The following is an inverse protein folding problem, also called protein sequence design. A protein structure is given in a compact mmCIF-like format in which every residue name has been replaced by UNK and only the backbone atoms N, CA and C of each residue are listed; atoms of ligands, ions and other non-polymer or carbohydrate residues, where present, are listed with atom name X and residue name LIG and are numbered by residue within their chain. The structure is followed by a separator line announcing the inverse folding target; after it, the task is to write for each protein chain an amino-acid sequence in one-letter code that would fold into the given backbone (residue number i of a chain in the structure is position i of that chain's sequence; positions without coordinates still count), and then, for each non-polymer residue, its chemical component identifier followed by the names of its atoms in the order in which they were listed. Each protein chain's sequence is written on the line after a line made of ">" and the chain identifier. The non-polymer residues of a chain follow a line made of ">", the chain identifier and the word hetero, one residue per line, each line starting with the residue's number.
data_IF_334861682089
#
_entry.id   IF_334861682089
#
_cell.length_a   1.000
_cell.length_b   1.000
_cell.length_c   1.000
_cell.angle_alpha   90.00
_cell.angle_beta   90.00
_cell.angle_gamma   90.00
#
_symmetry.space_group_name_H-M   'P 1'
#
loop_
_entity.id
_entity.type
_entity.pdbx_description
1 polymer ?
#
# COMPACT_ATOMS: atom_id res chain seq x y z
N UNK A 1 -14.91 17.58 53.54
CA UNK A 1 -14.57 16.00 53.06
C UNK A 1 -14.33 16.24 51.14
N UNK A 2 -13.45 16.28 50.31
CA UNK A 2 -13.21 15.99 49.24
C UNK A 2 -13.76 14.98 48.59
N UNK A 3 -14.80 15.15 47.21
CA UNK A 3 -15.54 13.88 46.90
C UNK A 3 -14.41 13.02 46.28
N UNK A 4 -14.60 11.99 46.06
CA UNK A 4 -13.78 10.89 45.35
C UNK A 4 -13.60 10.74 43.51
N UNK A 5 -14.40 12.27 43.66
CA UNK A 5 -14.43 12.37 41.90
C UNK A 5 -13.49 13.70 41.80
N UNK A 6 -12.57 14.05 42.47
CA UNK A 6 -11.85 15.17 42.33
C UNK A 6 -10.44 15.11 42.48
N UNK A 7 -10.00 13.49 42.07
CA UNK A 7 -8.88 13.22 42.47
C UNK A 7 -7.94 12.72 40.67
N UNK A 8 -7.23 13.73 40.34
CA UNK A 8 -7.11 13.28 38.76
C UNK A 8 -6.79 12.11 38.88
N UNK A 9 -6.88 11.03 37.64
CA UNK A 9 -7.13 9.64 37.59
C UNK A 9 -5.24 9.46 37.54
N UNK A 10 -4.61 8.65 38.05
CA UNK A 10 -3.21 8.66 37.24
C UNK A 10 -2.94 8.22 36.23
N UNK A 11 -2.00 8.64 35.80
CA UNK A 11 -1.70 8.10 34.21
C UNK A 11 -1.87 7.36 33.62
N UNK A 12 -2.14 6.21 32.62
CA UNK A 12 -2.25 4.78 32.72
C UNK A 12 -0.51 4.49 32.29
N UNK A 13 -0.02 3.12 33.33
CA UNK A 13 1.26 3.00 32.80
C UNK A 13 1.41 2.32 31.52
N UNK A 14 0.61 2.09 30.53
CA UNK A 14 0.60 1.66 28.93
C UNK A 14 0.62 2.57 28.56
N UNK A 15 0.93 4.27 28.74
CA UNK A 15 0.38 5.13 27.92
C UNK A 15 1.76 5.46 26.89
N UNK A 16 3.00 5.63 27.70
CA UNK A 16 4.24 5.54 27.20
C UNK A 16 4.80 5.07 26.01
N UNK A 17 4.57 3.58 25.77
CA UNK A 17 4.62 2.57 25.27
C UNK A 17 3.55 2.88 23.76
N UNK A 18 1.98 3.09 24.19
CA UNK A 18 0.96 3.45 23.34
C UNK A 18 1.42 4.79 22.16
N UNK A 19 1.99 5.47 23.11
CA UNK A 19 2.48 7.19 22.59
C UNK A 19 4.09 6.50 21.34
N UNK A 20 4.22 5.87 22.23
CA UNK A 20 5.85 5.81 21.51
C UNK A 20 5.70 4.70 19.93
N UNK A 21 4.60 3.87 19.99
CA UNK A 21 4.30 2.70 19.09
C UNK A 21 3.66 3.72 18.20
N UNK A 22 2.89 4.86 18.29
CA UNK A 22 2.45 5.25 17.61
C UNK A 22 2.99 6.56 17.05
N UNK A 23 4.38 6.87 17.14
CA UNK A 23 5.21 7.74 16.88
C UNK A 23 6.02 6.97 16.41
N UNK A 24 6.88 5.70 16.23
CA UNK A 24 7.52 5.05 15.39
C UNK A 24 6.57 4.78 14.27
N UNK A 25 5.41 4.71 13.69
CA UNK A 25 4.43 4.68 13.04
C UNK A 25 4.38 5.83 11.69
N UNK A 26 5.02 6.62 12.31
CA UNK A 26 5.29 8.04 11.61
C UNK A 26 3.54 8.72 11.71
N UNK A 27 2.78 8.32 13.54
CA UNK A 27 1.56 8.58 13.08
C UNK A 27 0.75 8.00 12.42
N UNK A 28 0.82 7.13 11.70
CA UNK A 28 -0.28 6.05 10.91
C UNK A 28 -1.14 5.09 11.49
N UNK A 29 0.00 4.34 12.68
CA UNK A 29 -1.01 3.59 13.01
C UNK A 29 -2.37 3.73 14.26
N UNK A 30 -3.33 3.22 13.89
CA UNK A 30 -4.69 2.79 14.51
C UNK A 30 -4.73 2.17 15.62
N UNK A 31 -5.81 1.67 16.46
CA UNK A 31 -5.55 0.85 17.56
C UNK A 31 -5.28 -0.45 17.48
N UNK A 32 -5.50 -1.03 15.83
CA UNK A 32 -5.56 -2.36 15.88
C UNK A 32 -4.16 -2.39 15.59
N UNK A 33 -3.24 -2.09 14.78
CA UNK A 33 -1.38 -1.63 14.38
C UNK A 33 -1.29 -1.90 15.51
N UNK A 34 -1.10 -0.86 16.81
CA UNK A 34 -0.31 -0.17 18.05
C UNK A 34 -0.92 -1.61 18.84
N UNK A 35 -2.05 -2.19 18.78
CA UNK A 35 -1.56 -3.31 19.71
C UNK A 35 -0.77 -4.40 19.56
N UNK A 36 -0.95 -4.89 17.85
CA UNK A 36 -0.15 -5.64 17.32
C UNK A 36 1.37 -5.43 17.24
N UNK A 37 1.59 -3.89 17.35
CA UNK A 37 3.32 -3.46 17.09
C UNK A 37 3.52 -3.89 18.92
N UNK A 38 2.78 -3.27 19.54
CA UNK A 38 3.01 -3.80 21.54
C UNK A 38 3.60 -5.27 21.49
N UNK A 39 2.48 -6.22 21.41
CA UNK A 39 2.47 -7.63 21.07
C UNK A 39 3.81 -7.94 20.62
N UNK A 40 4.36 -7.58 19.91
CA UNK A 40 5.29 -8.20 18.93
C UNK A 40 7.09 -7.37 20.14
N UNK A 41 6.50 -6.86 20.69
CA UNK A 41 7.70 -5.95 21.69
C UNK A 41 7.06 -6.60 22.88
N UNK A 42 6.42 -7.55 23.27
CA UNK A 42 6.25 -7.64 24.48
C UNK A 42 5.21 -7.44 25.61
N UNK A 43 4.81 -6.72 25.36
CA UNK A 43 3.33 -5.65 25.75
C UNK A 43 2.56 -5.93 25.71
N UNK A 44 1.71 -6.89 26.58
CA UNK A 44 0.78 -7.36 26.04
C UNK A 44 -0.99 -6.01 26.62
N UNK A 45 -1.75 -5.39 26.07
CA UNK A 45 -2.63 -4.58 26.13
C UNK A 45 -3.66 -4.61 25.27
N UNK A 46 -4.70 -4.60 26.16
CA UNK A 46 -6.35 -4.75 25.44
C UNK A 46 -6.36 -3.99 24.17
N UNK A 47 -6.97 -4.23 23.02
CA UNK A 47 -7.51 -3.02 22.40
C UNK A 47 -8.46 -1.94 22.59
N UNK A 48 -9.19 -2.29 23.51
CA UNK A 48 -9.65 -1.18 24.61
C UNK A 48 -9.33 -0.20 25.53
N UNK A 49 -8.28 -0.97 25.59
CA UNK A 49 -7.18 0.32 26.57
C UNK A 49 -6.79 1.16 25.58
N UNK A 50 -6.00 0.43 24.63
CA UNK A 50 -4.95 1.26 23.08
C UNK A 50 -6.05 2.59 22.96
N UNK A 51 -7.70 2.06 22.82
CA UNK A 51 -8.33 3.26 21.95
C UNK A 51 -8.41 4.09 23.17
N UNK A 52 -8.75 3.67 24.50
CA UNK A 52 -8.82 4.94 25.80
C UNK A 52 -7.54 5.87 25.77
N UNK A 53 -6.64 5.22 26.10
CA UNK A 53 -4.81 5.62 25.57
C UNK A 53 -5.11 6.43 24.91
N UNK A 54 -5.35 6.43 23.41
CA UNK A 54 -5.35 7.11 22.08
C UNK A 54 -5.94 8.70 21.88
N UNK A 55 -7.35 8.38 22.60
CA UNK A 55 -7.79 9.11 22.87
C UNK A 55 -7.67 10.42 23.81
N UNK A 56 -7.24 10.25 24.93
CA UNK A 56 -6.88 10.68 26.23
C UNK A 56 -5.52 11.65 25.90
N UNK A 57 -4.40 11.14 24.93
CA UNK A 57 -3.17 11.44 24.64
C UNK A 57 -3.26 11.93 23.37
N UNK A 58 -3.78 12.30 22.48
CA UNK A 58 -4.33 12.90 21.29
C UNK A 58 -3.97 11.93 20.24
N UNK A 59 -3.33 10.79 20.19
CA UNK A 59 -2.52 10.44 18.40
C UNK A 59 -4.07 9.86 17.81
N UNK A 60 -3.71 10.00 16.72
CA UNK A 60 -4.78 9.86 15.66
C UNK A 60 -4.40 8.83 14.47
N UNK A 61 -4.64 7.55 14.31
CA UNK A 61 -4.59 7.35 13.10
C UNK A 61 -5.02 7.55 11.75
N UNK A 62 -3.50 7.35 10.82
CA UNK A 62 -4.61 8.01 9.22
C UNK A 62 -5.68 7.97 9.14
N UNK A 63 -6.20 6.80 9.17
CA UNK A 63 -7.58 5.79 9.12
C UNK A 63 -8.57 6.89 9.52
N UNK A 64 -9.20 7.94 8.81
CA UNK A 64 -10.55 8.26 9.32
C UNK A 64 -11.40 7.68 8.38
N UNK A 65 -12.99 7.87 9.03
CA UNK A 65 -14.05 7.29 7.99
C UNK A 65 -14.05 8.09 7.25
N UNK A 66 -13.99 7.77 5.77
CA UNK A 66 -14.32 8.40 4.45
C UNK A 66 -15.75 7.81 3.90
N UNK A 67 -16.48 8.17 3.86
CA UNK A 67 -17.68 7.79 2.86
C UNK A 67 -17.05 7.15 1.06
N UNK A 68 -17.76 6.58 1.19
CA UNK A 68 -17.22 5.41 -0.35
C UNK A 68 -18.28 6.19 -1.26
N UNK A 69 -17.15 7.23 -2.71
CA UNK A 69 -18.12 7.51 -3.63
C UNK A 69 -17.60 6.34 -4.70
N UNK A 70 -18.60 5.83 -5.70
CA UNK A 70 -18.40 5.26 -6.84
C UNK A 70 -18.48 5.93 -8.11
N UNK A 71 -17.24 6.05 -9.18
CA UNK A 71 -16.90 7.22 -10.04
C UNK A 71 -17.44 5.82 -11.11
N UNK A 72 -18.31 6.14 -12.06
CA UNK A 72 -18.26 5.22 -13.39
C UNK A 72 -16.83 5.68 -14.08
N UNK A 73 -16.57 4.55 -15.02
CA UNK A 73 -15.36 4.75 -15.88
C UNK A 73 -15.51 4.47 -17.52
N UNK A 74 -15.19 5.13 -18.32
CA UNK A 74 -15.20 4.43 -19.65
C UNK A 74 -14.15 3.00 -19.87
N UNK A 75 -14.68 2.07 -20.80
CA UNK A 75 -14.23 0.99 -20.65
C UNK A 75 -13.92 1.11 -22.46
N UNK A 76 -12.43 0.16 -22.56
CA UNK A 76 -11.62 -0.30 -23.97
C UNK A 76 -12.10 -1.96 -23.99
N UNK A 77 -12.15 -2.21 -25.04
CA UNK A 77 -12.73 -3.66 -25.41
C UNK A 77 -11.51 -4.60 -26.02
N UNK A 78 -10.46 -4.86 -25.19
CA UNK A 78 -9.18 -5.40 -25.80
C UNK A 78 -9.50 -6.95 -25.07
N UNK A 79 -8.94 -7.46 -25.70
CA UNK A 79 -9.03 -9.19 -25.73
C UNK A 79 -8.07 -9.86 -24.81
N UNK A 80 -7.82 -9.63 -24.51
CA UNK A 80 -6.39 -10.27 -23.26
C UNK A 80 -7.03 -10.60 -21.99
N UNK A 81 -6.71 -11.70 -21.53
CA UNK A 81 -7.36 -12.50 -20.96
C UNK A 81 -6.77 -11.80 -19.50
N UNK A 82 -7.67 -12.30 -17.90
CA UNK A 82 -6.88 -12.13 -17.13
C UNK A 82 -6.94 -13.18 -16.28
N UNK A 83 -5.67 -13.43 -16.08
CA UNK A 83 -4.63 -14.55 -15.70
C UNK A 83 -4.47 -14.54 -14.28
N UNK A 84 -4.43 -13.98 -13.50
CA UNK A 84 -4.69 -13.66 -12.03
C UNK A 84 -6.03 -14.15 -11.36
N UNK A 85 -7.20 -13.73 -12.22
CA UNK A 85 -8.45 -14.37 -12.14
C UNK A 85 -8.64 -14.16 -10.55
N UNK A 86 -8.39 -13.53 -9.91
CA UNK A 86 -8.56 -13.13 -8.44
C UNK A 86 -7.61 -14.17 -7.45
N UNK A 87 -6.63 -14.66 -7.99
CA UNK A 87 -6.07 -15.80 -7.25
C UNK A 87 -4.67 -15.16 -6.81
N UNK A 88 -5.04 -14.64 -5.75
CA UNK A 88 -4.03 -13.17 -5.25
C UNK A 88 -3.61 -14.00 -4.33
N UNK A 89 -3.22 -15.28 -4.22
CA UNK A 89 -2.23 -16.27 -3.12
C UNK A 89 -1.53 -17.68 -3.18
N UNK A 90 -0.63 -17.88 -2.94
CA UNK A 90 0.22 -19.21 -3.26
C UNK A 90 0.80 -18.86 -4.37
N UNK A 91 1.62 -17.63 -5.09
CA UNK A 91 2.01 -17.00 -6.32
C UNK A 91 3.57 -17.52 -5.18
N UNK A 92 4.69 -17.65 -6.41
CA UNK A 92 6.39 -17.36 -6.05
C UNK A 92 6.77 -15.82 -5.65
N UNK A 93 7.43 -15.37 -4.99
CA UNK A 93 7.97 -14.08 -4.75
C UNK A 93 8.43 -13.27 -5.80
N UNK A 94 8.25 -12.11 -6.42
CA UNK A 94 8.42 -11.34 -7.41
C UNK A 94 8.00 -11.77 -8.80
N UNK A 95 7.17 -13.00 -8.86
CA UNK A 95 6.92 -13.37 -10.07
C UNK A 95 5.52 -12.97 -10.62
N UNK A 96 4.55 -12.60 -9.90
CA UNK A 96 3.31 -11.83 -10.04
C UNK A 96 3.53 -10.03 -9.81
N UNK A 97 3.32 -9.24 -10.27
CA UNK A 97 3.26 -8.04 -10.48
C UNK A 97 1.87 -7.55 -10.98
N UNK A 98 1.43 -6.52 -9.86
CA UNK A 98 -0.22 -5.58 -10.62
C UNK A 98 0.62 -4.32 -10.31
N UNK A 99 -0.25 -3.59 -11.39
CA UNK A 99 -0.26 -1.81 -10.96
C UNK A 99 -1.72 -1.20 -11.56
N UNK A 100 -1.34 -0.10 -10.92
CA UNK A 100 -2.53 0.72 -11.22
C UNK A 100 -1.72 2.02 -10.61
N UNK A 101 -2.32 3.67 -11.45
CA UNK A 101 -2.00 4.71 -11.49
C UNK A 101 -2.71 5.24 -10.38
N UNK A 102 -1.94 6.31 -9.15
CA UNK A 102 -3.15 7.40 -8.97
C UNK A 102 -2.64 8.18 -8.57
N UNK A 103 -3.29 9.44 -8.78
CA UNK A 103 -3.07 11.09 -8.88
C UNK A 103 -2.27 11.92 -7.42
N UNK A 104 -1.96 12.70 -7.80
CA UNK A 104 -1.26 13.68 -6.60
C UNK A 104 -1.32 15.07 -6.84
N UNK A 105 -1.61 15.99 -5.55
CA UNK A 105 -1.36 17.49 -6.27
C UNK A 105 -0.51 18.08 -5.52
N UNK A 106 0.31 18.66 -6.79
CA UNK A 106 1.56 19.00 -6.55
C UNK A 106 1.26 20.27 -7.30
N UNK A 107 1.84 21.46 -6.18
CA UNK A 107 1.65 22.72 -6.29
C UNK A 107 0.33 23.21 -7.07
N UNK A 108 0.29 23.49 -8.55
CA UNK A 108 -0.79 24.14 -8.72
C UNK A 108 -1.05 22.88 -9.99
N UNK A 109 -0.50 21.21 -10.00
CA UNK A 109 -0.38 20.86 -11.34
C UNK A 109 -1.20 19.25 -10.34
N UNK A 110 -1.56 18.80 -11.06
CA UNK A 110 -1.81 17.35 -11.11
C UNK A 110 -0.29 16.63 -11.23
N UNK A 111 0.16 15.48 -10.62
CA UNK A 111 0.69 14.57 -10.81
C UNK A 111 0.60 13.00 -10.81
N UNK A 112 1.35 11.74 -11.40
CA UNK A 112 0.80 10.73 -11.38
C UNK A 112 1.93 9.88 -10.27
N UNK A 113 1.37 8.80 -9.66
CA UNK A 113 2.33 7.89 -8.96
C UNK A 113 1.68 6.56 -9.73
N UNK A 114 3.09 5.80 -10.01
CA UNK A 114 2.61 3.93 -10.66
C UNK A 114 3.41 3.80 -9.01
N UNK A 115 2.81 2.95 -9.00
CA UNK A 115 3.16 1.92 -8.17
C UNK A 115 3.42 -0.04 -8.86
N UNK A 116 4.47 -0.65 -8.28
CA UNK A 116 4.75 -2.00 -8.87
C UNK A 116 4.31 -2.65 -7.46
N UNK A 117 3.07 -3.64 -7.49
CA UNK A 117 3.15 -4.20 -6.14
C UNK A 117 3.08 -5.98 -6.61
N UNK A 118 4.13 -6.51 -5.84
CA UNK A 118 4.10 -8.03 -5.60
C UNK A 118 2.54 -8.88 -4.91
N UNK A 119 2.06 -9.59 -6.12
CA UNK A 119 0.96 -10.38 -5.45
C UNK A 119 1.42 -11.24 -4.11
N UNK A 120 2.44 -11.80 -4.40
CA UNK A 120 3.06 -12.27 -3.52
C UNK A 120 3.07 -12.04 -1.65
N UNK A 121 3.56 -11.03 -1.47
CA UNK A 121 3.77 -10.72 0.19
C UNK A 121 2.86 -8.61 -0.05
N UNK A 122 2.70 -8.52 -1.14
CA UNK A 122 1.88 -6.71 -1.20
C UNK A 122 3.62 -5.77 -0.77
N UNK A 123 4.92 -5.77 -1.27
CA UNK A 123 5.66 -5.35 -1.63
C UNK A 123 5.52 -4.26 -2.43
N UNK A 124 6.02 -3.13 -2.28
CA UNK A 124 5.96 -2.19 -3.27
C UNK A 124 7.53 -2.31 -3.91
N UNK A 125 7.66 -3.47 -4.66
CA UNK A 125 9.16 -3.49 -6.24
C UNK A 125 9.60 -2.37 -6.78
N UNK A 126 8.61 -2.06 -7.10
CA UNK A 126 9.44 -0.55 -8.25
C UNK A 126 7.70 0.45 -7.82
N UNK A 127 8.15 1.70 -7.85
CA UNK A 127 7.65 2.97 -7.96
C UNK A 127 8.45 4.53 -8.61
N UNK A 128 7.37 5.08 -9.28
CA UNK A 128 7.77 5.92 -9.94
C UNK A 128 6.45 7.26 -9.62
N UNK A 129 6.90 8.76 -10.09
CA UNK A 129 6.36 9.53 -9.82
C UNK A 129 6.68 10.65 -11.04
N UNK A 130 5.11 11.75 -11.96
CA UNK A 130 5.51 12.13 -12.97
C UNK A 130 4.12 12.87 -13.12
N UNK A 131 4.43 14.09 -13.96
CA UNK A 131 3.19 15.03 -14.14
C UNK A 131 2.67 14.07 -15.58
N UNK A 132 2.91 13.43 -16.19
CA UNK A 132 2.38 12.23 -17.67
C UNK A 132 1.73 11.51 -16.87
N UNK A 133 0.73 10.80 -17.01
CA UNK A 133 0.03 9.61 -17.44
C UNK A 133 0.41 8.97 -18.42
N UNK A 134 1.50 8.12 -18.54
CA UNK A 134 2.17 7.49 -20.09
C UNK A 134 3.06 6.46 -19.58
N UNK A 135 3.08 5.85 -20.91
CA UNK A 135 4.54 4.43 -21.02
C UNK A 135 5.66 4.64 -20.17
N UNK A 136 5.99 5.95 -20.33
CA UNK A 136 7.64 6.20 -19.60
C UNK A 136 7.09 6.05 -18.24
N UNK A 137 6.15 6.44 -17.56
CA UNK A 137 6.04 6.60 -15.91
C UNK A 137 6.17 5.13 -15.59
N UNK A 138 5.44 4.37 -16.39
CA UNK A 138 5.55 2.87 -16.05
C UNK A 138 6.56 1.94 -16.24
N UNK A 139 7.10 2.53 -17.51
CA UNK A 139 8.95 2.03 -17.71
C UNK A 139 9.47 2.57 -16.68
N UNK A 140 9.39 4.13 -15.85
CA UNK A 140 10.31 4.01 -14.83
C UNK A 140 10.12 3.77 -14.00
N UNK A 141 8.97 3.45 -13.27
CA UNK A 141 8.49 1.95 -12.18
C UNK A 141 9.54 0.46 -12.30
N UNK A 142 9.08 0.32 -13.01
CA UNK A 142 10.31 -0.85 -13.56
C UNK A 142 11.88 -0.69 -13.64
N UNK A 143 12.09 0.34 -13.98
CA UNK A 143 13.72 0.78 -13.68
C UNK A 143 14.39 0.97 -12.29
N UNK A 144 13.30 0.80 -11.21
CA UNK A 144 13.45 0.89 -9.79
C UNK A 144 13.44 -0.92 -9.35
N UNK A 145 13.46 -1.47 -10.17
CA UNK A 145 13.21 -2.74 -9.65
C UNK A 145 14.67 -2.92 -9.04
N UNK A 146 14.93 -3.91 -7.60
CA UNK A 146 15.69 -4.40 -7.30
C UNK A 146 16.05 -6.14 -7.67
N UNK A 147 15.69 -6.29 -8.78
CA UNK A 147 15.92 -7.96 -9.32
C UNK A 147 15.88 -7.44 -10.53
N UNK A 148 16.07 -8.83 -11.32
CA UNK A 148 16.07 -8.49 -12.70
C UNK A 148 14.59 -9.11 -13.21
N UNK A 149 14.33 -7.99 -14.47
CA UNK A 149 12.83 -7.80 -14.89
C UNK A 149 12.54 -8.99 -15.43
N UNK A 150 13.21 -9.82 -15.84
CA UNK A 150 13.29 -11.13 -16.65
C UNK A 150 12.70 -12.23 -15.10
N UNK A 151 12.70 -11.66 -13.95
CA UNK A 151 11.93 -12.69 -12.43
C UNK A 151 10.23 -12.76 -12.80
N UNK A 152 10.10 -11.13 -13.09
CA UNK A 152 8.13 -11.29 -13.34
C UNK A 152 8.09 -12.48 -14.26
N UNK A 153 7.07 -13.05 -13.73
CA UNK A 153 6.05 -13.74 -15.09
C UNK A 153 5.13 -13.24 -15.67
N UNK A 154 4.15 -12.90 -14.92
CA UNK A 154 2.99 -11.78 -15.15
C UNK A 154 2.80 -10.29 -14.51
N UNK A 155 2.52 -9.58 -15.47
CA UNK A 155 2.41 -8.19 -14.88
C UNK A 155 0.85 -7.81 -15.44
N UNK A 156 -0.14 -8.02 -14.52
CA UNK A 156 -1.74 -7.60 -14.24
C UNK A 156 -1.71 -6.02 -14.12
N UNK A 157 -2.52 -5.66 -14.99
CA UNK A 157 -3.18 -4.09 -15.01
C UNK A 157 -4.68 -3.89 -15.50
N UNK A 158 -5.31 -2.63 -14.53
CA UNK A 158 -6.30 -2.29 -15.32
C UNK A 158 -5.96 -2.05 -17.14
N UNK A 159 -7.43 -1.76 -17.69
CA UNK A 159 -6.91 -1.52 -19.28
C UNK A 159 -6.84 0.21 -19.63
N UNK A 160 -6.27 0.93 -18.99
CA UNK A 160 -5.77 2.10 -18.64
C UNK A 160 -4.72 2.32 -19.80
N UNK A 161 -4.77 3.36 -20.85
CA UNK A 161 -3.79 3.39 -21.96
C UNK A 161 -2.03 3.66 -21.53
N UNK A 162 -2.04 3.88 -20.33
CA UNK A 162 -0.89 4.29 -19.83
C UNK A 162 -0.18 2.60 -19.73
N UNK A 163 -0.96 1.44 -19.55
CA UNK A 163 -0.76 0.46 -19.48
C UNK A 163 -0.76 -0.54 -20.71
N UNK A 164 -2.01 -0.12 -21.60
CA UNK A 164 -2.06 -0.98 -22.96
C UNK A 164 -1.98 0.04 -24.01
N UNK A 165 -0.78 -0.22 -24.52
CA UNK A 165 0.00 0.37 -25.82
C UNK A 165 1.15 -0.12 -26.12
N UNK A 166 1.92 -0.40 -27.21
CA UNK A 166 3.12 -0.26 -28.00
C UNK A 166 4.01 -0.68 -27.18
N UNK A 167 4.29 0.40 -26.27
CA UNK A 167 5.73 0.44 -25.56
C UNK A 167 5.52 -0.52 -24.65
N UNK A 168 4.75 -0.92 -24.03
CA UNK A 168 4.69 -1.77 -22.60
C UNK A 168 4.47 -3.44 -23.38
N UNK A 169 3.88 -3.51 -24.32
CA UNK A 169 3.91 -4.75 -25.12
C UNK A 169 5.19 -5.17 -25.56
N UNK A 170 5.89 -4.15 -26.39
CA UNK A 170 7.27 -4.27 -26.80
C UNK A 170 7.97 -4.96 -25.56
N UNK A 171 8.33 -3.99 -24.13
CA UNK A 171 9.28 -4.34 -22.76
C UNK A 171 8.21 -5.66 -22.25
N UNK A 172 7.30 -6.08 -22.28
CA UNK A 172 7.13 -7.40 -21.83
C UNK A 172 7.01 -8.58 -22.82
N UNK A 173 7.17 -8.10 -23.99
CA UNK A 173 7.60 -9.22 -24.91
C UNK A 173 8.91 -9.55 -25.00
N UNK A 174 9.80 -8.59 -24.91
CA UNK A 174 11.10 -8.84 -24.79
C UNK A 174 11.94 -9.48 -23.31
N UNK A 175 11.04 -9.36 -21.72
CA UNK A 175 11.56 -10.00 -21.08
C UNK A 175 10.59 -11.17 -20.55
N UNK A 176 9.58 -11.69 -21.39
CA UNK A 176 8.80 -12.77 -21.92
C UNK A 176 7.96 -12.69 -20.58
N UNK A 177 7.46 -11.41 -20.55
CA UNK A 177 6.23 -11.25 -19.46
C UNK A 177 5.26 -11.16 -19.84
N UNK A 178 3.78 -12.62 -19.01
CA UNK A 178 2.80 -12.09 -19.82
C UNK A 178 1.69 -11.24 -18.95
N UNK A 179 0.97 -10.44 -20.00
CA UNK A 179 0.21 -9.75 -19.80
C UNK A 179 -1.40 -10.14 -19.48
N UNK A 180 -1.58 -9.54 -18.18
CA UNK A 180 -2.86 -9.56 -17.64
C UNK A 180 -3.25 -8.51 -17.29
N UNK A 181 -5.06 -8.44 -17.79
CA UNK A 181 -5.84 -7.48 -18.41
C UNK A 181 -6.89 -7.75 -17.06
N UNK A 182 -7.61 -6.56 -15.77
CA UNK A 182 -8.91 -6.92 -15.46
C UNK A 182 -9.97 -7.50 -16.32
N UNK A 183 -11.25 -8.11 -15.64
CA UNK A 183 -12.05 -8.06 -16.74
C UNK A 183 -12.78 -6.58 -16.97
N UNK A 184 -13.44 -6.15 -17.73
CA UNK A 184 -14.26 -5.71 -18.02
C UNK A 184 -15.37 -5.07 -16.70
N UNK A 185 -14.98 -3.86 -16.00
CA UNK A 185 -16.88 -3.80 -14.86
C UNK A 185 -16.48 -4.48 -13.88
N UNK A 186 -15.21 -5.16 -13.68
CA UNK A 186 -15.02 -5.92 -12.48
C UNK A 186 -13.43 -5.10 -11.57
N UNK A 187 -13.77 -4.58 -10.84
CA UNK A 187 -13.37 -3.85 -9.45
C UNK A 187 -12.71 -5.11 -8.70
N UNK A 188 -13.24 -6.11 -8.72
CA UNK A 188 -12.62 -7.36 -7.40
C UNK A 188 -11.25 -7.75 -8.44
N UNK A 189 -10.91 -7.82 -9.78
CA UNK A 189 -9.44 -7.81 -10.23
C UNK A 189 -8.40 -6.74 -9.92
N UNK A 190 -8.32 -5.65 -9.35
CA UNK A 190 -7.72 -4.96 -9.14
C UNK A 190 -7.39 -4.71 -7.64
N UNK A 191 -8.21 -5.47 -6.91
CA UNK A 191 -8.11 -5.35 -5.01
C UNK A 191 -6.97 -4.92 -4.62
N UNK A 192 -5.71 -5.83 -4.97
CA UNK A 192 -4.21 -5.25 -4.23
C UNK A 192 -4.25 -3.87 -4.16
N UNK A 193 -4.13 -3.18 -5.76
CA UNK A 193 -3.70 -2.41 -6.22
C UNK A 193 -4.57 -1.29 -5.66
N UNK A 194 -5.79 -1.04 -5.91
CA UNK A 194 -6.87 -0.21 -4.94
C UNK A 194 -6.75 -0.04 -3.77
N UNK A 195 -6.65 -1.56 -3.12
CA UNK A 195 -5.84 -0.82 -1.71
C UNK A 195 -4.88 -0.60 -1.23
N UNK A 196 -3.67 -0.65 -1.69
CA UNK A 196 -2.15 -0.21 -1.89
C UNK A 196 -2.45 1.11 -2.28
N UNK A 197 -2.84 2.04 -3.13
CA UNK A 197 -3.45 3.20 -3.39
C UNK A 197 -4.06 3.79 -2.40
N UNK A 198 -5.16 3.28 -2.05
CA UNK A 198 -5.64 3.81 -1.19
C UNK A 198 -5.18 4.04 0.86
N UNK A 199 -3.71 3.17 0.59
CA UNK A 199 -3.24 2.83 1.59
C UNK A 199 -1.90 4.44 0.92
N UNK A 200 -1.84 4.46 0.45
CA UNK A 200 -0.65 5.33 -0.28
C UNK A 200 -1.54 6.74 0.07
N UNK A 201 -2.63 6.63 -0.32
CA UNK A 201 -3.14 8.18 -0.14
C UNK A 201 -3.45 8.49 1.52
N UNK A 202 -4.12 7.80 2.01
CA UNK A 202 -4.08 8.09 3.33
C UNK A 202 -2.94 8.34 4.35
N UNK A 203 -1.98 7.65 3.91
CA UNK A 203 -0.55 7.39 4.72
C UNK A 203 0.20 8.30 4.22
N UNK A 204 0.33 8.92 3.08
CA UNK A 204 1.31 9.98 2.62
C UNK A 204 0.58 11.32 1.96
N UNK A 205 -0.19 10.77 0.96
CA UNK A 205 -0.68 11.95 -0.26
C UNK A 205 -1.76 12.68 0.54
N UNK A 206 -2.41 12.52 1.81
CA UNK A 206 -3.43 13.25 2.18
C UNK A 206 -2.84 13.53 4.03
N UNK A 207 -1.66 13.18 3.72
CA UNK A 207 -0.69 14.15 4.89
C UNK A 207 0.65 15.31 4.73
N UNK A 208 0.58 14.91 3.58
CA UNK A 208 1.57 15.58 3.20
C UNK A 208 1.41 16.71 2.12
N UNK A 209 2.14 17.84 1.80
CA UNK A 209 2.18 18.83 0.65
C UNK A 209 3.58 18.63 -0.03
N UNK A 210 3.33 18.77 -1.63
CA UNK A 210 4.68 18.88 -2.41
C UNK A 210 4.57 19.93 -3.12
N UNK A 211 5.61 20.58 -3.01
CA UNK A 211 6.13 21.56 -3.98
C UNK A 211 6.74 21.50 -5.45
N UNK A 212 7.23 20.43 -5.17
CA UNK A 212 7.45 19.76 -6.58
C UNK A 212 7.42 18.17 -6.76
N UNK A 213 7.85 18.14 -8.16
CA UNK A 213 7.36 16.39 -8.65
C UNK A 213 8.73 15.83 -7.68
N UNK A 214 9.61 16.72 -7.77
CA UNK A 214 11.15 16.14 -7.03
C UNK A 214 10.80 15.78 -5.84
N UNK A 215 10.47 16.94 -5.03
CA UNK A 215 9.78 16.33 -3.32
C UNK A 215 8.75 15.37 -3.71
N UNK A 216 7.76 15.23 -4.39
CA UNK A 216 7.01 13.94 -4.40
C UNK A 216 7.99 12.92 -4.22
N UNK A 217 8.84 12.51 -5.53
CA UNK A 217 9.56 11.55 -5.26
C UNK A 217 10.57 10.91 -4.63
N UNK A 218 10.95 11.73 -4.24
CA UNK A 218 11.63 11.70 -2.55
C UNK A 218 10.72 11.30 -1.49
N UNK A 219 9.83 11.96 -1.45
CA UNK A 219 9.10 11.13 0.00
C UNK A 219 8.10 10.28 -0.51
N UNK A 220 8.04 9.94 -1.83
CA UNK A 220 7.60 8.93 -2.00
C UNK A 220 8.81 7.32 -2.02
N UNK A 221 9.59 7.61 -2.48
CA UNK A 221 10.94 6.80 -1.97
C UNK A 221 11.38 6.40 -0.88
N UNK A 222 10.97 7.67 0.23
CA UNK A 222 11.27 6.96 1.68
C UNK A 222 9.66 6.51 2.38
N UNK A 223 8.48 6.71 1.77
CA UNK A 223 7.02 6.21 2.36
C UNK A 223 7.53 5.06 1.78
N UNK A 224 7.86 4.12 0.33
CA UNK A 224 8.29 2.78 -0.25
C UNK A 224 8.90 2.15 0.78
N UNK A 225 10.23 2.73 1.43
CA UNK A 225 10.86 2.01 2.01
C UNK A 225 10.44 1.61 3.50
N UNK A 226 9.86 2.80 4.06
CA UNK A 226 8.87 2.40 5.31
C UNK A 226 7.94 1.57 5.00
N UNK A 227 6.69 1.28 3.86
CA UNK A 227 6.33 0.71 4.04
C UNK A 227 6.55 -0.78 3.41
N UNK A 228 7.56 -1.36 3.06
CA UNK A 228 8.33 -2.44 2.85
C UNK A 228 8.67 -3.06 4.21
N UNK A 229 9.38 -2.60 4.76
CA UNK A 229 10.84 -2.94 5.61
C UNK A 229 9.90 -2.80 6.92
N UNK A 230 8.86 -1.74 7.50
CA UNK A 230 8.61 -1.84 8.25
C UNK A 230 6.89 -1.81 8.47
N UNK A 231 6.44 -1.04 8.36
CA UNK A 231 4.90 -1.00 7.61
C UNK A 231 4.60 -2.81 8.44
N UNK A 232 3.58 -2.46 9.52
CA UNK A 232 2.94 -4.26 9.34
C UNK A 232 1.54 -4.11 8.68
N UNK A 233 1.35 -5.14 7.98
CA UNK A 233 0.07 -5.68 7.79
C UNK A 233 -0.69 -6.77 8.32
N UNK A 234 -1.76 -6.45 8.24
CA UNK A 234 -2.67 -7.66 8.93
C UNK A 234 -3.06 -8.92 8.38
N UNK A 235 -2.60 -8.97 6.55
CA UNK A 235 -3.05 -9.88 5.93
C UNK A 235 -1.67 -10.79 6.09
N UNK A 236 -0.59 -10.10 6.18
CA UNK A 236 0.65 -10.39 6.31
C UNK A 236 0.81 -11.35 8.05
N UNK A 237 0.20 -11.24 8.88
CA UNK A 237 0.03 -11.62 10.25
C UNK A 237 0.94 -10.72 11.05
N UNK A 238 0.85 -9.37 10.87
CA UNK A 238 1.41 -7.63 11.38
C UNK A 238 3.09 -8.17 11.02
N UNK A 239 3.02 -8.88 9.65
CA UNK A 239 4.78 -8.70 9.59
C UNK A 239 4.37 -7.55 8.26
N UNK A 240 5.89 -6.91 8.21
CA UNK A 240 5.89 -6.11 6.83
C UNK A 240 6.49 -7.03 5.79
N UNK A 241 6.70 -6.52 4.23
CA UNK A 241 6.50 -7.09 3.05
C UNK A 241 7.64 -7.81 3.10
N UNK A 242 8.66 -7.36 3.56
CA UNK A 242 10.12 -7.62 3.18
C UNK A 242 9.95 -9.23 4.78
N UNK A 243 9.79 -8.72 5.92
CA UNK A 243 9.79 -9.42 7.08
C UNK A 243 9.20 -10.65 6.13
N UNK A 244 7.83 -10.59 6.02
CA UNK A 244 7.11 -12.15 5.58
C UNK A 244 7.49 -12.79 3.96
N UNK A 245 8.61 -12.28 3.42
CA UNK A 245 9.32 -13.25 2.30
C UNK A 245 10.55 -13.57 2.76
N UNK A 246 11.36 -12.63 3.63
CA UNK A 246 12.32 -13.41 4.90
C UNK A 246 12.38 -14.68 5.47
N UNK A 247 10.60 -14.72 6.03
CA UNK A 247 10.21 -15.85 6.89
C UNK A 247 10.04 -16.80 5.85
N UNK A 248 10.12 -16.69 4.79
CA UNK A 248 9.75 -18.01 3.65
C UNK A 248 7.97 -17.99 3.78
N UNK A 249 7.18 -16.96 4.39
CA UNK A 249 5.51 -17.70 4.37
C UNK A 249 5.23 -17.23 2.99
N UNK A 250 3.69 -18.11 3.02
CA UNK A 250 3.03 -18.06 1.96
C UNK A 250 1.52 -17.55 2.36
N UNK A 251 0.87 -16.82 1.55
CA UNK A 251 -0.37 -16.19 1.62
C UNK A 251 -1.24 -17.52 1.36
N UNK A 252 -2.16 -17.76 2.10
CA UNK A 252 -3.50 -19.05 1.82
C UNK A 252 -3.62 -18.74 0.48
N UNK A 253 -3.55 -19.77 -0.23
CA UNK A 253 -4.61 -19.54 -1.63
C UNK A 253 -5.85 -19.31 -1.39
N UNK A 254 -6.69 -18.43 -2.06
CA UNK A 254 -8.00 -17.70 -1.90
C UNK A 254 -8.68 -18.98 -2.62
N UNK A 255 -9.98 -19.30 -1.65
CA UNK A 255 -10.95 -20.42 -1.48
C UNK A 255 -11.36 -19.84 -2.44
N UNK A 256 -12.22 -20.26 -3.56
CA UNK A 256 -12.70 -20.00 -4.78
C UNK A 256 -14.75 -20.13 -3.75
#
# INVERSE_FOLDING_TARGET
>A
MRSRADRPAAPDPAAPAVVAAHAASKGRYGSRKIKASLERSGVTVSRRRVCRIMRENGPVGAYGRKRFKVHPGAVNEADVPNVVARGFGGRAPRTHICSDLTYVRVGASWNYVCLLVDLYNREIVGHSAGPRKDARLVKSAFATLSFPISDIEVFHTDRGSEFDNAEIDLMLEAFGIERSLSAKGCPYDNAVDESTNRILKAELVHRETFGTTRELRAKLSDYVHWYDNFRIHSTLGYMSPVEFREAGLSLPESSK
#
